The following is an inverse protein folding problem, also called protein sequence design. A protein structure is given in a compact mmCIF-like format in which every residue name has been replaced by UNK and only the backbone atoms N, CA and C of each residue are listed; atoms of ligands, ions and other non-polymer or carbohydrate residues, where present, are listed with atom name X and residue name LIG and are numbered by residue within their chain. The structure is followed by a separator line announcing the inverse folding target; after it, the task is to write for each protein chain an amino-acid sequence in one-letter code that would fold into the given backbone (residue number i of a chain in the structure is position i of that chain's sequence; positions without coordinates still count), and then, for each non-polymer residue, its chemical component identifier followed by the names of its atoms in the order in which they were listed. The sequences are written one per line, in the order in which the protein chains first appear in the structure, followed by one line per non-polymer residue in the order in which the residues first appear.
data_IF_090988801651
#
_entry.id   IF_090988801651
#
_cell.length_a   1.000
_cell.length_b   1.000
_cell.length_c   1.000
_cell.angle_alpha   90.00
_cell.angle_beta   90.00
_cell.angle_gamma   90.00
#
_symmetry.space_group_name_H-M   'P 1'
#
loop_
_entity.id
_entity.type
_entity.pdbx_description
1 polymer ?
#
# COMPACT_ATOMS: atom_id res chain seq x y z
N UNK A 1 11.10 17.17 7.18
CA UNK A 1 11.69 16.12 6.30
C UNK A 1 11.09 15.17 7.88
N UNK A 2 10.28 14.79 7.70
CA UNK A 2 9.48 13.55 8.84
C UNK A 2 10.04 12.19 8.92
N UNK A 3 10.74 11.99 9.96
CA UNK A 3 11.11 10.57 9.84
C UNK A 3 9.87 9.72 10.02
N UNK A 4 10.19 8.15 9.19
CA UNK A 4 9.00 7.65 9.61
C UNK A 4 8.22 7.18 10.83
N UNK A 5 9.46 6.62 11.54
CA UNK A 5 9.14 5.83 12.59
C UNK A 5 8.38 7.08 13.79
N UNK A 6 8.49 8.44 13.40
CA UNK A 6 8.07 9.61 14.14
C UNK A 6 6.13 9.46 13.75
N UNK A 7 5.47 8.82 12.83
CA UNK A 7 4.70 9.24 12.16
C UNK A 7 3.92 7.68 12.63
N UNK A 8 2.53 8.18 13.29
CA UNK A 8 1.75 6.86 13.93
C UNK A 8 1.22 6.15 12.64
N UNK A 9 0.88 4.69 13.58
CA UNK A 9 0.41 3.84 12.14
C UNK A 9 -1.11 3.88 12.05
N UNK A 10 -1.71 4.62 12.76
CA UNK A 10 -3.09 5.31 12.51
C UNK A 10 -2.86 5.90 11.25
N UNK A 11 -2.08 7.65 11.36
CA UNK A 11 -2.15 7.78 10.03
C UNK A 11 -1.18 7.71 8.83
N UNK A 12 -0.81 6.44 9.19
CA UNK A 12 -0.08 5.67 7.69
C UNK A 12 -1.55 4.75 7.20
N UNK A 13 -2.20 4.29 8.02
CA UNK A 13 -3.76 3.50 7.90
C UNK A 13 -4.54 4.18 6.83
N UNK A 14 -4.53 5.61 7.73
CA UNK A 14 -5.56 6.94 7.09
C UNK A 14 -5.25 7.29 5.98
N UNK A 15 -3.83 7.58 5.71
CA UNK A 15 -3.30 7.84 4.08
C UNK A 15 -3.63 7.00 3.53
N UNK A 16 -3.52 5.00 3.69
CA UNK A 16 -3.94 4.24 2.51
C UNK A 16 -5.43 4.25 2.39
N UNK A 17 -6.04 4.88 3.40
CA UNK A 17 -7.73 4.95 2.98
C UNK A 17 -8.07 5.71 2.26
N UNK A 18 -7.32 7.23 2.44
CA UNK A 18 -7.39 8.27 1.70
C UNK A 18 -7.00 8.47 0.34
N UNK A 19 -6.06 7.42 0.12
CA UNK A 19 -5.25 7.31 -1.11
C UNK A 19 -6.36 6.26 -1.97
N UNK A 20 -6.77 5.32 -1.63
CA UNK A 20 -7.90 4.93 -2.26
C UNK A 20 -9.49 5.40 -2.27
N UNK A 21 -9.65 6.25 -1.37
CA UNK A 21 -11.24 7.16 -1.54
C UNK A 21 -10.96 8.19 -3.09
N UNK A 22 -9.48 8.47 -3.32
CA UNK A 22 -9.44 9.12 -4.09
C UNK A 22 -8.98 8.56 -5.31
N UNK A 23 -9.31 7.31 -5.51
CA UNK A 23 -9.11 6.24 -7.20
C UNK A 23 -7.60 5.69 -6.82
N UNK A 24 -7.06 6.12 -6.05
CA UNK A 24 -5.31 6.01 -6.42
C UNK A 24 -4.92 4.94 -6.10
N UNK A 25 -5.33 3.75 -6.90
CA UNK A 25 -5.19 2.74 -6.88
C UNK A 25 -4.39 1.68 -7.96
N UNK A 26 -3.68 0.54 -8.23
CA UNK A 26 -3.38 -0.43 -8.98
C UNK A 26 -4.58 -0.79 -9.66
N UNK A 27 -4.69 -0.79 -11.23
CA UNK A 27 -5.62 -1.61 -11.83
C UNK A 27 -5.32 -3.18 -11.48
N UNK A 28 -6.46 -3.94 -11.89
CA UNK A 28 -6.73 -5.46 -11.47
C UNK A 28 -6.28 -6.18 -10.40
N UNK A 29 -7.25 -5.46 -9.49
CA UNK A 29 -6.79 -6.13 -7.81
C UNK A 29 -5.77 -5.55 -7.25
N UNK A 30 -5.21 -4.19 -7.66
CA UNK A 30 -3.85 -3.54 -7.14
C UNK A 30 -4.32 -2.80 -5.81
N UNK A 31 -3.68 -2.57 -4.88
CA UNK A 31 -3.99 -1.43 -3.70
C UNK A 31 -3.00 -0.02 -4.19
N UNK A 32 -2.67 0.22 -2.53
CA UNK A 32 -2.66 1.73 -3.07
C UNK A 32 -0.83 1.93 -3.64
N UNK A 33 -0.01 2.79 -4.52
CA UNK A 33 1.31 3.03 -4.58
C UNK A 33 1.58 3.28 -3.28
N UNK A 34 2.57 3.13 -2.30
CA UNK A 34 3.34 3.58 -1.73
C UNK A 34 4.11 5.28 -1.91
N UNK A 35 4.33 5.20 -3.13
CA UNK A 35 5.06 6.66 -3.29
C UNK A 35 3.72 7.79 -3.09
N UNK A 36 2.25 7.24 -3.12
CA UNK A 36 1.29 8.29 -2.86
C UNK A 36 0.63 8.49 -1.52
N UNK A 37 1.28 7.30 -0.84
CA UNK A 37 0.72 7.11 0.76
C UNK A 37 1.81 8.36 1.32
N UNK A 38 2.94 8.30 0.94
CA UNK A 38 4.20 8.99 1.22
C UNK A 38 4.11 10.65 1.08
N UNK A 39 3.24 10.72 -0.22
CA UNK A 39 3.33 11.66 -0.23
C UNK A 39 2.02 12.63 0.53
N UNK A 40 0.63 12.03 1.01
CA UNK A 40 0.02 12.31 1.89
C UNK A 40 0.25 12.39 3.46
N UNK A 41 1.54 11.42 3.77
CA UNK A 41 2.12 11.47 4.85
C UNK A 41 3.32 12.70 5.20
N UNK A 42 3.55 13.43 4.35
CA UNK A 42 4.86 14.16 3.30
C UNK A 42 6.03 13.37 3.78
N UNK A 43 6.54 12.04 3.65
CA UNK A 43 7.22 11.27 4.03
C UNK A 43 8.34 10.94 2.74
N UNK A 44 9.85 10.29 3.27
CA UNK A 44 10.40 10.10 2.58
C UNK A 44 9.80 8.55 2.02
N UNK A 45 9.61 8.53 0.21
CA UNK A 45 9.33 7.37 -0.24
C UNK A 45 10.38 5.77 0.54
N UNK A 46 11.50 6.60 0.74
CA UNK A 46 12.38 4.73 0.43
C UNK A 46 12.00 4.17 2.09
N UNK A 47 11.71 5.21 3.10
CA UNK A 47 11.71 4.77 4.52
C UNK A 47 9.71 4.38 4.72
N UNK A 48 9.00 4.96 3.79
CA UNK A 48 7.61 4.17 4.21
C UNK A 48 7.23 2.98 3.25
N UNK A 49 8.19 2.11 2.54
CA UNK A 49 7.72 0.71 2.01
C UNK A 49 8.47 -0.02 3.28
N UNK A 50 9.23 0.04 4.10
CA UNK A 50 9.61 -1.12 5.06
C UNK A 50 8.48 -0.59 6.05
N UNK A 51 8.19 0.50 6.39
CA UNK A 51 6.58 0.92 7.41
C UNK A 51 5.40 0.03 6.75
N UNK A 52 5.29 0.25 5.44
CA UNK A 52 4.07 -0.52 4.93
C UNK A 52 3.97 -2.52 4.86
N UNK A 53 5.55 -2.56 4.60
CA UNK A 53 5.81 -3.81 5.04
C UNK A 53 5.61 -4.58 6.26
N UNK A 54 6.07 -3.58 7.39
CA UNK A 54 5.80 -4.11 8.66
C UNK A 54 4.20 -4.12 9.10
N UNK A 55 3.40 -3.17 8.54
CA UNK A 55 2.12 -3.43 8.95
C UNK A 55 1.42 -4.24 7.97
N UNK A 56 1.96 -4.83 6.80
CA UNK A 56 1.54 -5.76 6.25
C UNK A 56 1.57 -7.20 6.87
N UNK A 57 2.78 -7.21 7.58
CA UNK A 57 3.00 -8.72 8.61
C UNK A 57 2.56 -8.59 9.71
N UNK A 58 2.51 -7.60 10.58
CA UNK A 58 1.27 -7.29 11.51
C UNK A 58 -0.28 -7.64 11.19
N UNK A 59 -0.28 -7.51 9.68
CA UNK A 59 -1.83 -8.41 9.52
C UNK A 59 -2.54 -7.09 9.32
N UNK A 60 -2.42 -5.62 9.60
CA UNK A 60 -3.09 -4.37 9.43
C UNK A 60 -3.46 -4.10 7.56
N UNK A 61 -2.45 -4.59 6.75
CA UNK A 61 -2.21 -4.35 5.67
C UNK A 61 -2.32 -5.70 4.68
N UNK A 62 -2.58 -5.98 3.76
CA UNK A 62 -2.95 -7.13 2.67
C UNK A 62 -1.87 -6.18 1.20
N UNK A 63 -1.13 -7.42 1.19
CA UNK A 63 -0.54 -7.32 -0.29
C UNK A 63 -0.82 -7.29 -1.16
N UNK A 64 -0.95 -6.83 -2.05
CA UNK A 64 -1.47 -7.21 -3.78
C UNK A 64 -0.35 -6.59 -4.57
N UNK A 65 -1.16 -7.37 -6.14
CA UNK A 65 -0.79 -6.84 -7.21
C UNK A 65 -1.57 -6.39 -8.06
N UNK A 66 -1.45 -5.21 -8.61
CA UNK A 66 -1.53 -5.23 -9.90
C UNK A 66 -0.44 -4.50 -10.79
N UNK A 67 -1.49 -3.44 -11.34
CA UNK A 67 -0.65 -2.94 -12.97
C UNK A 67 -0.87 -1.31 -13.19
N UNK A 68 0.29 -0.12 -13.36
CA UNK A 68 -0.28 0.70 -13.06
C UNK A 68 -0.95 1.13 -14.76
N UNK A 69 -2.03 1.88 -13.92
CA UNK A 69 -2.92 2.20 -14.63
C UNK A 69 -2.53 3.19 -15.96
N UNK A 70 -1.82 4.19 -15.67
CA UNK A 70 -1.49 5.62 -16.02
C UNK A 70 -0.13 4.69 -16.59
N UNK A 71 0.64 3.63 -16.55
CA UNK A 71 1.27 3.16 -17.33
C UNK A 71 1.17 1.43 -18.13
N UNK A 72 0.72 1.61 -19.39
CA UNK A 72 0.16 0.00 -19.71
C UNK A 72 1.76 -0.35 -20.04
N UNK A 73 2.28 -1.58 -20.23
CA UNK A 73 3.00 -2.50 -20.50
C UNK A 73 4.32 -2.36 -18.99
N UNK A 74 4.24 -2.15 -18.02
CA UNK A 74 5.23 -2.24 -16.78
C UNK A 74 4.06 -3.28 -16.25
N UNK A 75 5.39 -3.90 -15.36
CA UNK A 75 5.29 -5.11 -14.90
C UNK A 75 4.37 -5.06 -13.64
N UNK A 76 3.58 -6.00 -13.43
CA UNK A 76 3.04 -6.12 -11.97
C UNK A 76 3.64 -5.07 -10.82
N UNK A 77 3.09 -4.43 -9.90
CA UNK A 77 3.48 -3.35 -8.98
C UNK A 77 3.02 -4.34 -8.13
N UNK A 78 3.85 -4.08 -6.59
CA UNK A 78 3.08 -4.39 -5.24
C UNK A 78 2.17 -3.48 -4.54
N UNK A 79 0.96 -3.49 -4.56
CA UNK A 79 0.05 -2.52 -3.61
C UNK A 79 -0.06 -2.72 -2.39
N UNK A 80 -0.94 -1.94 -1.66
CA UNK A 80 -1.50 -2.86 0.22
C UNK A 80 -2.42 -2.15 0.23
N UNK A 81 -3.81 -2.98 0.69
CA UNK A 81 -5.03 -2.37 1.22
C UNK A 81 -5.10 -3.05 2.48
N UNK A 82 -6.48 -2.36 2.91
CA UNK A 82 -6.64 -2.91 4.23
C UNK A 82 -7.41 -3.88 4.42
N UNK A 83 -6.82 -5.05 5.55
CA UNK A 83 -7.42 -6.13 6.00
C UNK A 83 -9.27 -5.90 6.09
N UNK A 84 -9.55 -6.92 5.00
CA UNK A 84 -10.63 -7.32 5.10
C UNK A 84 -11.23 -6.18 3.78
N UNK A 85 -10.29 -5.75 3.18
CA UNK A 85 -10.97 -4.60 2.14
C UNK A 85 -11.37 -5.83 0.77
N UNK A 86 -12.70 -5.64 0.40
CA UNK A 86 -13.35 -6.94 -0.57
C UNK A 86 -12.18 -7.35 -1.58
N UNK A 87 -11.84 -6.38 -2.23
CA UNK A 87 -10.88 -6.56 -2.72
C UNK A 87 -9.46 -7.83 -2.38
N UNK A 88 -9.16 -7.42 -1.08
CA UNK A 88 -8.19 -7.86 -0.79
C UNK A 88 -7.80 -9.47 -0.25
N UNK A 89 -9.10 -9.88 -0.99
CA UNK A 89 -9.18 -11.37 -1.35
C UNK A 89 -8.20 -12.38 -2.71
N UNK A 90 -7.78 -13.55 -2.53
CA UNK A 90 -6.88 -14.48 -2.86
C UNK A 90 -6.94 -14.29 -4.41
N UNK A 91 -6.54 -14.77 -5.21
CA UNK A 91 -4.82 -14.94 -5.62
C UNK A 91 -3.77 -14.38 -4.95
N UNK A 92 -4.23 -13.14 -4.86
CA UNK A 92 -2.85 -11.87 -4.65
C UNK A 92 -2.47 -11.73 -3.53
N UNK A 93 -3.08 -12.45 -2.43
CA UNK A 93 -2.30 -12.32 -0.90
C UNK A 93 -1.35 -13.51 -0.96
N UNK A 94 0.24 -13.08 -0.63
CA UNK A 94 1.11 -14.29 -0.34
C UNK A 94 0.34 -14.75 0.57
N UNK A 95 0.69 -16.42 1.13
CA UNK A 95 0.89 -16.11 2.67
C UNK A 95 2.53 -15.88 3.04
N UNK A 96 2.64 -15.41 4.89
CA UNK A 96 3.48 -14.63 4.80
C UNK A 96 4.98 -15.09 5.17
N UNK A 97 4.94 -16.47 4.31
CA UNK A 97 5.74 -17.61 4.92
C UNK A 97 6.59 -18.29 3.91
N UNK A 98 7.63 -17.69 3.16
CA UNK A 98 8.81 -18.40 2.83
C UNK A 98 10.24 -17.58 2.48
#
# INVERSE_FOLDING_TARGET
MTHVWGVADETILEAVHEALDNDDCLAFGGGVRPKHVAMHCELQPGSLRDRLLTLSTDGHLIRVWGVDADQPGYPARRGYLPAGHPAATAPYSLPVDQ
#
